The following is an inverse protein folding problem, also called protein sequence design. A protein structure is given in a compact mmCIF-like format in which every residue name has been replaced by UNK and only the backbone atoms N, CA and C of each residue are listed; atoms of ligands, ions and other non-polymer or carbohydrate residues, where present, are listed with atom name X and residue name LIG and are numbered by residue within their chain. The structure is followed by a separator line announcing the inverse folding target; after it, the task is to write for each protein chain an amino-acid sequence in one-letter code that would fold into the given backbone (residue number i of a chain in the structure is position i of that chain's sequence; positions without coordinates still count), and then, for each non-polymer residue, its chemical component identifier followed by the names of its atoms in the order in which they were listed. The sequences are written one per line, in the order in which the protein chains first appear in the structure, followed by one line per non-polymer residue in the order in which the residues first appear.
data_IF_963657589842
#
_entry.id   IF_963657589842
#
_cell.length_a   1.000
_cell.length_b   1.000
_cell.length_c   1.000
_cell.angle_alpha   90.00
_cell.angle_beta   90.00
_cell.angle_gamma   90.00
#
_symmetry.space_group_name_H-M   'P 1'
#
loop_
_entity.id
_entity.type
_entity.pdbx_description
1 polymer ?
#
# COMPACT_ATOMS: atom_id res chain seq x y z
N UNK A 1 17.98 53.28 -40.25
CA UNK A 1 18.48 51.69 -40.17
C UNK A 1 18.39 51.55 -38.71
N UNK A 2 17.92 52.18 -37.90
CA UNK A 2 17.57 51.75 -36.30
C UNK A 2 16.18 51.55 -35.62
N UNK A 3 15.38 52.31 -36.65
CA UNK A 3 13.85 52.03 -36.57
C UNK A 3 13.29 50.52 -36.60
N UNK A 4 13.90 50.07 -37.36
CA UNK A 4 13.44 47.88 -37.60
C UNK A 4 14.07 47.21 -36.58
N UNK A 5 15.62 48.14 -35.98
CA UNK A 5 16.23 46.95 -34.94
C UNK A 5 15.17 46.93 -33.83
N UNK A 6 14.55 48.47 -33.54
CA UNK A 6 13.57 48.36 -32.21
C UNK A 6 12.71 47.89 -32.25
N UNK A 7 11.85 48.16 -33.26
CA UNK A 7 10.97 46.96 -33.79
C UNK A 7 10.88 45.65 -33.46
N UNK A 8 11.61 44.66 -34.09
CA UNK A 8 12.37 43.88 -33.74
C UNK A 8 12.37 43.19 -32.47
N UNK A 9 13.30 43.77 -32.04
CA UNK A 9 13.65 43.82 -30.36
C UNK A 9 12.46 44.31 -29.65
N UNK A 10 11.57 44.33 -29.76
CA UNK A 10 9.89 45.19 -28.71
C UNK A 10 9.27 43.91 -28.92
N UNK A 11 9.34 43.62 -30.23
CA UNK A 11 8.40 42.06 -30.70
C UNK A 11 9.27 40.94 -30.04
N UNK A 12 10.32 40.40 -30.09
CA UNK A 12 11.01 39.57 -29.23
C UNK A 12 11.01 39.28 -27.50
N UNK A 13 10.75 40.62 -27.22
CA UNK A 13 10.45 41.23 -25.85
C UNK A 13 8.70 40.54 -25.64
N UNK A 14 7.71 40.91 -26.26
CA UNK A 14 6.53 40.39 -26.29
C UNK A 14 6.57 39.20 -26.42
N UNK A 15 7.02 38.65 -27.07
CA UNK A 15 7.30 36.96 -27.47
C UNK A 15 7.98 35.75 -26.36
N UNK A 16 8.94 36.70 -25.39
CA UNK A 16 9.38 36.13 -24.27
C UNK A 16 8.34 36.42 -23.00
N UNK A 17 7.42 37.56 -23.15
CA UNK A 17 6.86 37.81 -21.64
C UNK A 17 5.58 36.98 -22.02
N UNK A 18 4.94 36.53 -23.21
CA UNK A 18 3.90 35.93 -23.13
C UNK A 18 3.84 34.10 -22.65
N UNK A 19 5.15 33.83 -22.96
CA UNK A 19 5.39 32.52 -22.39
C UNK A 19 5.44 31.98 -21.15
N UNK A 20 5.24 32.62 -19.73
CA UNK A 20 5.01 32.89 -18.59
C UNK A 20 3.96 32.57 -18.09
N UNK A 21 2.61 32.30 -18.82
CA UNK A 21 1.78 32.52 -17.97
C UNK A 21 1.30 30.16 -18.53
N UNK A 22 1.52 29.84 -17.25
CA UNK A 22 1.98 28.26 -16.76
C UNK A 22 0.75 27.48 -17.45
N UNK A 23 0.84 26.67 -17.94
CA UNK A 23 -0.78 25.82 -18.03
C UNK A 23 -0.55 24.71 -16.95
N UNK A 24 -0.72 25.51 -15.89
CA UNK A 24 -1.25 24.45 -14.51
C UNK A 24 -2.89 24.67 -13.74
N UNK A 25 -3.35 24.36 -14.21
CA UNK A 25 -4.76 24.67 -13.64
C UNK A 25 -5.04 23.23 -12.41
N UNK A 26 -3.87 22.31 -12.49
CA UNK A 26 -3.79 20.91 -11.83
C UNK A 26 -3.24 21.49 -10.40
N UNK A 27 -3.64 21.38 -9.57
CA UNK A 27 -3.12 21.65 -8.35
C UNK A 27 -1.77 20.08 -8.19
N UNK A 28 -1.00 20.08 -8.10
CA UNK A 28 0.01 19.09 -7.89
C UNK A 28 -0.36 17.67 -7.05
N UNK A 29 -0.58 16.39 -7.30
CA UNK A 29 -1.26 15.60 -6.95
C UNK A 29 -1.26 15.37 -5.54
N UNK A 30 -2.27 14.77 -4.42
CA UNK A 30 -1.93 15.15 -3.19
C UNK A 30 -2.06 16.18 -2.73
N UNK A 31 -2.10 17.13 -3.15
CA UNK A 31 -2.38 18.51 -2.58
C UNK A 31 -3.54 18.89 -1.67
N UNK A 32 -4.49 18.12 -2.34
CA UNK A 32 -5.74 17.95 -1.50
C UNK A 32 -5.96 16.88 -0.79
N UNK A 33 -5.56 16.72 0.37
CA UNK A 33 -5.43 15.14 0.66
C UNK A 33 -6.73 14.75 0.99
N UNK A 34 -7.40 13.30 0.50
CA UNK A 34 -8.70 13.15 0.83
C UNK A 34 -8.59 12.68 2.43
N UNK A 35 -9.66 13.63 3.09
CA UNK A 35 -10.22 12.92 4.36
C UNK A 35 -11.12 11.89 4.29
N UNK A 36 -10.44 11.04 3.60
CA UNK A 36 -11.16 9.42 3.11
C UNK A 36 -12.26 9.17 4.59
N UNK A 37 -13.13 9.23 4.76
CA UNK A 37 -14.55 8.62 5.68
C UNK A 37 -14.05 6.88 4.78
N UNK A 38 -13.70 6.14 5.57
CA UNK A 38 -13.87 4.72 4.69
C UNK A 38 -14.85 4.10 5.64
N UNK A 39 -16.14 3.91 4.81
CA UNK A 39 -17.16 3.23 4.99
C UNK A 39 -16.63 1.70 5.95
N UNK A 40 -17.59 1.50 7.23
CA UNK A 40 -17.43 0.18 7.48
C UNK A 40 -18.04 -0.13 7.84
N UNK A 41 -18.14 -1.84 7.28
CA UNK A 41 -19.65 -2.66 7.39
C UNK A 41 -18.96 -3.85 8.16
N UNK A 42 -20.35 -4.06 8.81
CA UNK A 42 -20.12 -4.96 10.28
C UNK A 42 -20.58 -6.43 10.06
N UNK A 43 -19.83 -7.98 10.44
CA UNK A 43 -20.25 -8.73 10.34
C UNK A 43 -20.09 -9.68 8.61
N UNK A 44 -19.98 -8.64 7.66
CA UNK A 44 -20.01 -9.37 6.47
C UNK A 44 -19.38 -8.63 5.25
N UNK A 45 -19.34 -9.77 4.20
CA UNK A 45 -19.00 -8.48 2.89
C UNK A 45 -19.62 -8.08 2.19
N UNK A 46 -19.14 -6.94 1.20
CA UNK A 46 -20.56 -6.05 0.61
C UNK A 46 -20.33 -7.42 -0.17
N UNK A 47 -21.96 -7.40 -0.59
CA UNK A 47 -21.92 -8.39 -1.58
C UNK A 47 -21.67 -8.19 -3.34
N UNK A 48 -21.74 -9.12 -4.22
CA UNK A 48 -20.96 -9.10 -5.28
C UNK A 48 -21.58 -7.83 -5.76
N UNK A 49 -23.12 -7.44 -6.19
CA UNK A 49 -23.53 -6.81 -6.87
C UNK A 49 -23.18 -5.22 -6.27
N UNK A 50 -23.40 -5.25 -5.08
CA UNK A 50 -22.99 -3.47 -4.28
C UNK A 50 -21.25 -3.49 -4.33
N UNK A 51 -20.60 -4.16 -4.33
CA UNK A 51 -18.84 -4.10 -4.82
C UNK A 51 -18.81 -3.20 -5.56
N UNK A 52 -19.49 -4.31 -7.03
CA UNK A 52 -19.46 -4.15 -8.49
C UNK A 52 -19.83 -2.39 -8.58
N UNK A 53 -21.25 -2.28 -8.17
CA UNK A 53 -22.00 -1.10 -8.58
C UNK A 53 -21.56 0.40 -7.81
N UNK A 54 -20.76 0.07 -6.94
CA UNK A 54 -20.65 1.24 -5.62
C UNK A 54 -18.99 1.18 -5.54
N UNK A 55 -18.13 0.40 -5.20
CA UNK A 55 -16.82 0.56 -4.55
C UNK A 55 -16.24 0.73 -5.58
N UNK A 56 -16.13 -0.57 -6.66
CA UNK A 56 -14.99 -0.73 -7.58
C UNK A 56 -15.35 0.71 -8.63
N UNK A 57 -16.25 1.11 -9.23
CA UNK A 57 -16.18 2.38 -10.21
C UNK A 57 -15.36 3.45 -9.61
N UNK A 58 -15.72 3.68 -8.21
CA UNK A 58 -15.48 4.74 -7.15
C UNK A 58 -13.83 4.60 -6.98
N UNK A 59 -13.20 3.58 -6.63
CA UNK A 59 -12.27 3.62 -6.75
C UNK A 59 -12.23 3.68 -4.45
N UNK A 60 -13.60 3.61 -3.97
CA UNK A 60 -13.80 3.89 -2.21
C UNK A 60 -13.20 2.65 -1.96
N UNK A 61 -12.51 2.68 -0.71
CA UNK A 61 -11.69 1.78 0.59
C UNK A 61 -12.62 1.69 1.07
N UNK A 62 -13.19 0.25 1.58
CA UNK A 62 -14.15 -0.26 2.77
C UNK A 62 -13.63 -1.42 3.56
N UNK A 63 -13.77 -0.92 4.66
CA UNK A 63 -13.95 -2.10 6.04
C UNK A 63 -14.52 -2.50 6.40
N UNK A 64 -14.23 -4.24 5.85
CA UNK A 64 -15.48 -5.33 6.57
C UNK A 64 -14.77 -5.70 8.27
N UNK A 65 -15.25 -5.24 8.91
CA UNK A 65 -15.25 -6.01 10.23
C UNK A 65 -15.88 -6.91 10.59
N UNK A 66 -15.55 -7.52 11.55
CA UNK A 66 -16.08 -9.18 11.87
C UNK A 66 -16.31 -10.20 11.09
N UNK A 67 -15.82 -9.81 9.58
CA UNK A 67 -16.13 -11.43 8.57
C UNK A 67 -15.54 -12.27 9.25
N UNK A 68 -14.44 -12.64 9.64
CA UNK A 68 -13.73 -13.51 10.13
C UNK A 68 -13.51 -14.36 11.63
N UNK A 69 -14.92 -13.67 12.01
CA UNK A 69 -14.99 -14.32 13.58
C UNK A 69 -14.89 -15.67 13.52
N UNK A 70 -15.63 -16.53 12.45
CA UNK A 70 -16.33 -17.57 12.06
C UNK A 70 -14.92 -18.58 11.32
N UNK A 71 -14.18 -17.66 11.17
CA UNK A 71 -12.65 -18.06 10.46
C UNK A 71 -11.70 -19.36 11.47
N UNK A 72 -11.39 -20.76 10.34
CA UNK A 72 -11.02 -21.48 11.31
C UNK A 72 -9.30 -21.19 11.60
N UNK A 73 -8.70 -20.18 10.94
CA UNK A 73 -7.59 -19.84 10.91
C UNK A 73 -7.52 -18.57 12.09
N UNK A 74 -8.52 -17.78 12.32
CA UNK A 74 -8.73 -16.98 13.33
C UNK A 74 -8.29 -17.07 14.35
N UNK A 75 -8.59 -18.17 14.79
CA UNK A 75 -8.34 -19.23 15.96
C UNK A 75 -6.75 -19.00 16.52
N UNK A 76 -6.36 -20.02 15.19
CA UNK A 76 -4.87 -20.47 15.37
C UNK A 76 -4.34 -19.17 15.24
N UNK A 77 -4.20 -18.74 14.43
CA UNK A 77 -3.43 -17.19 14.35
C UNK A 77 -3.38 -15.97 15.05
N UNK A 78 -4.43 -16.42 16.38
CA UNK A 78 -4.67 -15.21 17.58
C UNK A 78 -2.94 -15.07 18.17
N UNK A 79 -2.60 -16.32 18.66
CA UNK A 79 -1.07 -15.60 18.84
C UNK A 79 0.12 -16.34 18.16
N UNK A 80 1.62 -15.74 18.92
CA UNK A 80 2.37 -16.90 18.19
C UNK A 80 2.43 -18.02 19.18
N UNK A 81 2.30 -18.37 20.09
CA UNK A 81 2.26 -19.58 20.60
C UNK A 81 0.92 -20.53 19.80
N UNK A 82 -0.14 -20.23 20.19
CA UNK A 82 -1.18 -20.90 19.32
C UNK A 82 -1.02 -21.51 17.87
N UNK A 83 -0.09 -20.70 16.63
CA UNK A 83 0.45 -20.35 15.75
C UNK A 83 1.65 -22.11 15.61
N UNK A 84 2.76 -21.85 16.37
CA UNK A 84 3.43 -22.65 16.39
C UNK A 84 3.05 -23.83 17.02
N UNK A 85 2.09 -24.08 18.09
CA UNK A 85 1.35 -25.67 18.55
C UNK A 85 0.57 -26.42 17.64
N UNK A 86 -0.19 -24.83 17.19
CA UNK A 86 -1.56 -25.71 16.32
C UNK A 86 -0.90 -26.45 15.12
N UNK A 87 -0.16 -25.26 14.37
CA UNK A 87 0.57 -25.90 12.89
C UNK A 87 1.49 -26.59 13.15
N UNK A 88 1.30 -28.45 12.79
CA UNK A 88 2.48 -29.28 12.34
C UNK A 88 3.45 -28.78 12.02
N UNK A 89 4.34 -28.97 12.30
CA UNK A 89 5.50 -28.63 11.25
C UNK A 89 6.59 -27.25 10.55
N UNK A 90 5.42 -26.31 11.42
CA UNK A 90 5.93 -24.52 10.82
C UNK A 90 7.07 -24.39 11.48
N UNK A 91 7.49 -24.63 12.39
CA UNK A 91 8.97 -24.10 13.18
C UNK A 91 10.10 -24.64 12.42
N UNK A 92 9.75 -25.91 11.52
CA UNK A 92 10.65 -26.47 10.17
C UNK A 92 10.55 -25.92 9.33
N UNK A 93 10.13 -24.95 9.01
CA UNK A 93 9.35 -24.47 7.72
C UNK A 93 10.48 -23.51 7.43
N UNK A 94 11.27 -23.53 5.78
CA UNK A 94 12.24 -22.17 5.46
C UNK A 94 11.00 -21.45 5.01
N UNK A 95 11.47 -20.28 5.66
CA UNK A 95 10.97 -18.75 4.74
C UNK A 95 12.20 -17.80 4.66
N UNK A 96 11.34 -17.22 3.61
CA UNK A 96 12.60 -15.89 3.50
C UNK A 96 11.42 -14.10 4.53
N UNK A 97 12.71 -13.82 4.96
CA UNK A 97 12.03 -12.35 5.40
C UNK A 97 13.19 -11.55 5.27
N UNK A 98 12.88 -10.41 5.39
CA UNK A 98 13.51 -8.85 5.19
C UNK A 98 13.32 -8.16 6.23
N UNK A 99 14.89 -7.27 6.54
CA UNK A 99 14.82 -6.57 7.13
C UNK A 99 14.33 -4.79 6.98
N UNK A 100 13.79 -4.45 7.50
CA UNK A 100 13.09 -2.77 7.38
C UNK A 100 14.26 -2.26 7.34
N UNK A 101 15.26 -2.36 8.20
CA UNK A 101 16.89 -1.72 8.02
C UNK A 101 17.46 -1.64 6.81
N UNK A 102 17.97 -3.01 6.71
CA UNK A 102 19.04 -3.46 6.03
C UNK A 102 18.49 -3.54 4.50
N UNK A 103 17.18 -4.00 4.19
CA UNK A 103 16.66 -4.13 2.76
C UNK A 103 17.13 -5.38 2.43
N UNK A 104 17.62 -6.21 3.18
CA UNK A 104 18.44 -7.61 2.43
C UNK A 104 17.35 -8.70 2.81
N UNK A 105 17.13 -9.56 1.89
CA UNK A 105 16.61 -10.78 1.99
C UNK A 105 17.47 -12.12 2.78
N UNK A 106 16.95 -12.88 3.70
CA UNK A 106 17.53 -13.69 4.52
C UNK A 106 16.75 -14.62 4.33
N UNK A 107 17.02 -16.17 3.92
CA UNK A 107 15.98 -17.53 4.30
C UNK A 107 16.91 -17.85 5.91
N UNK A 108 15.14 -18.23 6.59
CA UNK A 108 15.54 -18.93 8.46
C UNK A 108 14.53 -19.79 8.53
N UNK A 109 14.31 -20.68 9.23
CA UNK A 109 13.68 -21.35 9.84
C UNK A 109 12.71 -20.61 10.75
N UNK A 110 10.71 -21.25 10.78
CA UNK A 110 10.44 -20.05 11.32
C UNK A 110 10.35 -20.01 12.49
N UNK A 111 10.67 -20.66 13.31
CA UNK A 111 11.09 -21.03 14.78
C UNK A 111 11.82 -19.58 15.35
N UNK A 112 12.87 -19.57 14.24
CA UNK A 112 14.20 -18.38 14.39
C UNK A 112 13.04 -17.11 14.03
N UNK A 113 12.52 -17.01 13.36
CA UNK A 113 11.53 -15.61 13.22
C UNK A 113 10.88 -15.46 14.11
N UNK A 114 10.48 -16.34 14.87
CA UNK A 114 9.23 -16.03 15.88
C UNK A 114 10.10 -15.42 17.21
N UNK A 115 11.60 -15.89 16.76
CA UNK A 115 12.26 -14.85 18.30
C UNK A 115 12.83 -13.49 17.68
N UNK A 116 12.88 -13.41 16.70
CA UNK A 116 13.93 -12.21 15.84
C UNK A 116 13.21 -11.51 15.64
N UNK A 117 11.84 -11.70 15.16
CA UNK A 117 10.45 -10.39 14.24
C UNK A 117 10.12 -9.26 15.07
N UNK A 118 10.28 -9.38 16.07
CA UNK A 118 9.83 -8.30 16.89
C UNK A 118 11.15 -7.24 17.25
N UNK A 119 12.30 -7.99 17.44
CA UNK A 119 13.05 -6.82 17.98
C UNK A 119 14.23 -6.36 16.50
N UNK A 120 14.38 -7.19 15.65
CA UNK A 120 14.43 -7.07 14.55
C UNK A 120 14.35 -6.60 13.10
N UNK A 121 13.06 -6.23 13.52
CA UNK A 121 11.94 -5.36 12.26
C UNK A 121 11.67 -6.26 10.80
N UNK A 122 11.53 -7.39 11.39
CA UNK A 122 11.70 -8.19 10.32
C UNK A 122 10.24 -8.81 9.48
N UNK A 123 10.22 -8.94 8.37
CA UNK A 123 8.63 -8.94 7.73
C UNK A 123 9.04 -10.07 6.90
N UNK A 124 8.07 -10.96 6.43
CA UNK A 124 7.89 -11.82 5.45
C UNK A 124 8.35 -11.27 3.86
N UNK A 125 9.37 -11.97 3.89
CA UNK A 125 9.17 -11.22 2.35
C UNK A 125 9.05 -11.69 0.86
N UNK A 126 8.16 -13.30 1.26
CA UNK A 126 8.04 -14.06 -0.32
C UNK A 126 6.25 -14.90 0.35
N UNK A 127 5.85 -15.29 -0.09
CA UNK A 127 4.56 -16.07 -0.24
C UNK A 127 4.57 -17.20 1.18
N UNK A 128 3.43 -16.56 1.50
CA UNK A 128 2.67 -17.64 2.63
C UNK A 128 3.38 -19.00 2.13
N UNK A 129 3.88 -19.62 3.65
CA UNK A 129 4.64 -21.01 3.20
C UNK A 129 3.65 -21.79 3.09
N UNK A 130 3.16 -23.02 2.56
CA UNK A 130 2.09 -24.07 1.77
C UNK A 130 1.47 -24.58 3.34
N UNK A 131 2.32 -24.84 4.61
CA UNK A 131 1.50 -25.11 5.87
C UNK A 131 0.76 -24.00 6.10
N UNK A 132 0.71 -22.69 5.70
CA UNK A 132 -0.16 -21.76 6.44
C UNK A 132 -1.31 -21.30 5.00
N UNK A 133 -1.59 -22.01 4.21
CA UNK A 133 -2.48 -21.83 3.22
C UNK A 133 -3.68 -23.10 3.51
#
# INVERSE_FOLDING_TARGET
MYSFILILLVSLINLTLSSHSNPGHLKPFGTVGSLINIEEINGEYPNILKFFTYYLPKSEPILSRQVLINDQYYNIWKTDEQLENEVEGLSKANIYVESMTQRQRTQMKFAEFFDKYQKEHLFFADNIPEILR
#
